data_IF_827322283145
#
_entry.id   IF_827322283145
#
_cell.length_a   1.000
_cell.length_b   1.000
_cell.length_c   1.000
_cell.angle_alpha   90.00
_cell.angle_beta   90.00
_cell.angle_gamma   90.00
#
_symmetry.space_group_name_H-M   'P 1'
#
loop_
_entity.id
_entity.type
_entity.pdbx_description
1 polymer ?
#
# COMPACT_ATOMS: atom_id res chain seq x y z
N UNK A 1 8.45 24.23 -1.56
CA UNK A 1 7.44 24.38 -0.67
C UNK A 1 6.92 23.20 0.19
N UNK A 2 7.13 22.94 1.15
CA UNK A 2 6.97 21.73 2.09
C UNK A 2 5.46 20.71 1.88
N UNK A 3 5.58 19.26 1.59
CA UNK A 3 4.66 18.67 0.83
C UNK A 3 4.99 17.28 1.27
N UNK A 4 4.03 16.51 1.32
CA UNK A 4 3.96 14.82 1.63
C UNK A 4 3.52 13.97 0.57
N UNK A 5 4.05 12.66 0.48
CA UNK A 5 3.47 11.74 -0.47
C UNK A 5 2.57 10.58 0.10
N UNK A 6 1.72 10.15 -0.77
CA UNK A 6 1.30 8.87 -0.31
C UNK A 6 0.88 8.04 -1.51
N UNK A 7 1.70 7.08 -1.57
CA UNK A 7 1.81 5.68 -2.10
C UNK A 7 0.94 4.83 -1.96
N UNK A 8 -0.21 4.41 -3.05
CA UNK A 8 -0.63 2.92 -2.78
C UNK A 8 0.02 2.16 -3.65
N UNK A 9 0.51 1.09 -3.54
CA UNK A 9 1.44 -0.26 -3.98
C UNK A 9 0.88 -1.43 -4.10
N UNK A 10 0.02 -1.37 -5.20
CA UNK A 10 -0.81 -2.58 -5.01
C UNK A 10 -0.44 -4.11 -6.23
N UNK A 11 -1.06 -5.25 -6.32
CA UNK A 11 -0.48 -5.97 -7.48
C UNK A 11 -1.09 -5.40 -8.79
N UNK A 12 -1.50 -4.59 -9.60
CA UNK A 12 -1.95 -4.49 -10.82
C UNK A 12 -1.22 -2.87 -10.72
N UNK A 13 -1.21 -2.16 -10.10
CA UNK A 13 -0.41 -0.13 -10.13
C UNK A 13 0.13 0.01 -9.21
N UNK A 14 0.51 1.38 -8.86
CA UNK A 14 1.17 1.85 -7.90
C UNK A 14 0.62 3.18 -8.75
N UNK A 15 -0.16 3.90 -7.43
CA UNK A 15 -0.61 5.23 -8.04
C UNK A 15 -0.11 6.26 -6.66
N UNK A 16 0.95 7.17 -6.74
CA UNK A 16 1.68 8.21 -5.84
C UNK A 16 0.70 9.78 -5.95
N UNK A 17 0.90 10.23 -5.08
CA UNK A 17 0.02 11.52 -4.81
C UNK A 17 1.17 12.48 -3.86
N UNK A 18 1.43 13.46 -4.31
CA UNK A 18 1.79 14.63 -3.55
C UNK A 18 1.03 15.40 -2.89
N UNK A 19 0.90 15.85 -1.77
CA UNK A 19 -0.11 16.66 -1.05
C UNK A 19 0.68 18.09 -0.56
N UNK A 20 0.07 18.99 -0.78
CA UNK A 20 1.23 19.91 0.49
C UNK A 20 0.35 20.21 1.92
N UNK A 21 0.70 20.82 2.78
CA UNK A 21 0.34 20.27 3.96
C UNK A 21 -1.24 20.87 4.97
N UNK A 22 -1.57 21.63 3.66
CA UNK A 22 -3.44 21.33 4.07
C UNK A 22 -4.26 19.95 3.41
N UNK A 23 -3.49 19.24 2.62
CA UNK A 23 -4.38 18.03 1.92
C UNK A 23 -4.44 18.34 1.01
N UNK A 24 -4.52 19.78 -0.03
CA UNK A 24 -4.13 20.12 -1.37
C UNK A 24 -3.35 19.42 -2.20
N UNK A 25 -3.98 17.91 -3.36
CA UNK A 25 -2.74 17.80 -4.30
C UNK A 25 -1.86 18.45 -5.13
N UNK A 26 -0.85 18.14 -4.97
CA UNK A 26 0.16 19.08 -5.82
C UNK A 26 0.47 18.62 -7.35
N UNK A 27 0.83 16.76 -7.37
CA UNK A 27 1.29 16.23 -8.43
C UNK A 27 0.58 14.39 -7.89
N UNK A 28 0.24 13.88 -9.20
CA UNK A 28 0.07 12.73 -9.08
C UNK A 28 1.10 11.68 -10.28
N UNK A 29 1.24 10.72 -10.20
CA UNK A 29 2.06 9.66 -11.04
C UNK A 29 0.91 8.26 -10.80
N UNK A 30 0.98 7.97 -12.14
CA UNK A 30 0.85 5.50 -12.04
C UNK A 30 1.92 5.53 -12.43
N UNK A 31 1.65 4.43 -11.91
CA UNK A 31 3.58 3.20 -12.72
C UNK A 31 3.24 1.76 -12.45
N UNK A 32 3.77 0.89 -12.89
CA UNK A 32 3.60 -0.50 -13.00
C UNK A 32 3.09 -1.30 -11.55
N UNK A 33 2.76 -2.56 -11.20
CA UNK A 33 2.87 -2.77 -10.01
C UNK A 33 3.78 -3.10 -9.05
N UNK A 34 3.16 -2.59 -7.69
CA UNK A 34 4.80 -2.78 -6.86
C UNK A 34 4.92 -3.93 -5.92
N UNK A 35 3.20 -4.92 -5.74
CA UNK A 35 3.78 -6.04 -4.98
C UNK A 35 4.51 -7.03 -5.08
N UNK A 36 5.58 -6.71 -4.35
CA UNK A 36 6.83 -7.68 -3.98
C UNK A 36 6.82 -8.97 -4.40
N UNK A 37 6.09 -9.63 -3.96
CA UNK A 37 5.37 -11.56 -4.22
C UNK A 37 5.44 -11.68 -5.80
N UNK A 38 4.88 -10.67 -6.05
CA UNK A 38 4.72 -11.24 -7.74
C UNK A 38 6.10 -10.97 -8.26
N UNK A 39 6.78 -9.89 -8.23
CA UNK A 39 8.36 -9.59 -8.81
C UNK A 39 9.12 -8.91 -8.25
N UNK A 40 9.61 -8.66 -7.22
CA UNK A 40 10.20 -7.90 -6.38
C UNK A 40 11.01 -6.95 -6.92
N UNK A 41 12.09 -7.32 -7.95
CA UNK A 41 12.96 -5.87 -9.19
C UNK A 41 12.04 -5.22 -9.56
N UNK A 42 11.24 -5.73 -10.38
CA UNK A 42 9.64 -4.51 -10.99
C UNK A 42 9.13 -4.13 -10.00
N UNK A 43 8.89 -4.40 -9.07
CA UNK A 43 8.07 -3.52 -7.70
C UNK A 43 8.93 -2.88 -7.66
N UNK A 44 10.08 -2.75 -6.64
CA UNK A 44 10.84 -1.89 -6.76
C UNK A 44 11.42 -1.16 -7.60
N UNK A 45 11.16 -1.05 -8.25
CA UNK A 45 11.63 -0.29 -9.96
C UNK A 45 10.24 0.54 -10.04
N UNK A 46 9.87 0.31 -10.10
CA UNK A 46 8.32 0.79 -10.24
C UNK A 46 7.99 1.70 -9.17
N UNK A 47 8.11 1.81 -7.99
CA UNK A 47 8.40 2.34 -6.70
C UNK A 47 8.90 3.42 -6.75
N UNK A 48 10.33 3.37 -6.93
CA UNK A 48 11.64 4.67 -7.35
C UNK A 48 11.26 5.10 -8.56
N UNK A 49 10.37 4.52 -9.14
CA UNK A 49 9.97 5.68 -11.08
C UNK A 49 9.10 6.46 -10.17
N UNK A 50 8.16 6.21 -9.59
CA UNK A 50 7.25 6.52 -9.13
C UNK A 50 7.71 8.03 -8.09
N UNK A 51 8.20 7.89 -7.12
CA UNK A 51 8.99 8.59 -5.90
C UNK A 51 9.60 9.45 -6.96
N UNK A 52 10.46 9.51 -8.04
CA UNK A 52 11.51 9.63 -9.03
C UNK A 52 10.52 10.88 -9.66
N UNK A 53 9.53 10.45 -10.23
CA UNK A 53 8.37 11.60 -11.07
C UNK A 53 8.14 12.52 -10.53
N UNK A 54 7.72 12.48 -9.35
CA UNK A 54 7.29 13.45 -7.92
C UNK A 54 8.08 14.10 -7.84
N UNK A 55 9.46 13.76 -6.89
CA UNK A 55 10.85 14.60 -6.81
C UNK A 55 11.23 15.10 -7.94
N UNK A 56 11.65 14.93 -9.03
CA UNK A 56 11.32 15.53 -10.60
C UNK A 56 10.50 17.08 -10.67
N UNK A 57 9.59 16.93 -10.00
CA UNK A 57 8.62 18.21 -10.32
C UNK A 57 8.67 18.92 -8.49
N UNK A 58 8.77 18.21 -7.85
CA UNK A 58 8.21 19.06 -6.30
C UNK A 58 9.62 19.30 -5.39
N UNK A 59 11.00 18.95 -6.10
CA UNK A 59 12.47 18.63 -5.41
C UNK A 59 12.07 17.91 -4.36
N UNK A 60 12.89 16.94 -4.01
CA UNK A 60 12.79 15.59 -2.74
C UNK A 60 13.02 16.71 -1.71
N UNK A 61 14.03 18.16 -1.50
CA UNK A 61 14.23 18.41 -0.43
C UNK A 61 13.02 18.78 0.68
N UNK A 62 11.75 19.44 -0.01
CA UNK A 62 10.59 19.94 0.82
C UNK A 62 9.60 18.64 0.90
N UNK A 63 10.18 17.47 0.38
CA UNK A 63 9.23 16.17 1.05
C UNK A 63 9.77 16.16 2.48
N UNK A 64 8.33 15.72 2.90
CA UNK A 64 8.53 16.06 4.24
C UNK A 64 8.40 14.22 4.70
N UNK A 65 7.89 13.70 4.02
CA UNK A 65 7.77 12.25 4.58
C UNK A 65 6.75 11.26 3.39
N UNK A 66 7.29 10.10 3.23
CA UNK A 66 6.74 9.06 2.11
C UNK A 66 5.73 7.91 2.87
N UNK A 67 4.67 7.98 2.47
CA UNK A 67 3.73 6.91 2.82
C UNK A 67 3.64 5.92 2.20
N UNK A 68 3.72 4.48 1.95
CA UNK A 68 3.84 3.54 1.08
C UNK A 68 2.83 2.03 1.83
N UNK A 69 1.59 2.46 1.41
CA UNK A 69 1.07 1.06 1.58
C UNK A 69 1.29 0.50 0.61
N UNK A 70 1.74 -1.27 0.48
CA UNK A 70 2.50 -1.99 -0.06
C UNK A 70 1.37 -3.17 0.23
N UNK A 71 1.32 -3.40 -0.81
CA UNK A 71 0.37 -4.85 -1.00
C UNK A 71 1.26 -6.07 -0.82
N UNK A 72 1.44 -7.02 -0.09
CA UNK A 72 1.60 -7.95 0.61
C UNK A 72 2.80 -7.69 1.64
N UNK A 73 3.13 -6.48 1.98
CA UNK A 73 4.42 -6.41 2.74
C UNK A 73 4.43 -7.15 4.20
N UNK A 74 3.64 -7.79 4.54
CA UNK A 74 3.53 -9.00 5.71
C UNK A 74 4.10 -10.26 5.53
N UNK A 75 4.10 -10.52 4.11
CA UNK A 75 4.69 -11.62 3.51
C UNK A 75 6.22 -12.12 3.91
N UNK A 76 6.74 -11.65 4.29
CA UNK A 76 8.38 -11.56 4.58
C UNK A 76 8.58 -10.78 5.95
N UNK A 77 10.34 -10.66 5.65
CA UNK A 77 10.98 -9.46 6.18
C UNK A 77 11.08 -8.33 5.43
N UNK A 78 10.17 -8.03 4.77
CA UNK A 78 10.31 -6.98 3.46
C UNK A 78 10.11 -5.39 4.01
N UNK A 79 9.68 -5.25 4.90
CA UNK A 79 9.63 -3.94 5.62
C UNK A 79 10.79 -3.16 6.53
N UNK A 80 11.30 -3.80 6.93
CA UNK A 80 13.03 -3.97 7.54
C UNK A 80 13.99 -3.71 6.32
N UNK A 81 13.73 -4.68 5.30
CA UNK A 81 14.68 -4.60 3.89
C UNK A 81 14.02 -3.03 3.23
N UNK A 82 13.17 -3.13 3.30
CA UNK A 82 12.83 -1.89 2.11
C UNK A 82 13.02 -0.55 2.88
N UNK A 83 12.98 -0.49 4.62
CA UNK A 83 13.24 0.83 5.65
C UNK A 83 14.91 0.64 5.08
N UNK A 84 15.38 0.00 4.87
CA UNK A 84 17.15 0.20 4.91
C UNK A 84 17.29 0.09 3.05
N UNK A 85 16.43 -0.29 2.09
CA UNK A 85 16.85 0.25 0.56
C UNK A 85 16.64 1.49 0.67
N UNK A 86 15.72 2.12 0.88
CA UNK A 86 14.98 3.21 0.70
C UNK A 86 15.64 4.37 1.44
N UNK A 87 17.07 3.95 2.53
CA UNK A 87 17.25 5.05 3.65
C UNK A 87 18.09 5.59 3.02
N UNK A 88 18.26 6.14 1.67
CA UNK A 88 19.04 6.89 1.07
C UNK A 88 18.54 8.40 0.52
N UNK A 89 17.14 8.04 0.83
CA UNK A 89 16.54 9.18 0.40
C UNK A 89 16.31 10.23 1.25
N UNK A 90 16.01 11.77 0.99
CA UNK A 90 16.30 12.43 2.23
C UNK A 90 14.99 12.76 3.33
N UNK A 91 13.50 12.37 2.72
CA UNK A 91 12.23 12.16 3.37
C UNK A 91 12.41 10.86 4.37
N UNK A 92 11.64 10.52 5.35
CA UNK A 92 11.67 9.57 5.96
C UNK A 92 10.50 8.49 4.92
N UNK A 93 10.77 7.25 4.77
CA UNK A 93 9.54 6.76 4.09
C UNK A 93 9.48 5.71 4.72
N UNK A 94 7.84 5.53 4.98
CA UNK A 94 7.30 4.46 5.93
C UNK A 94 6.41 3.74 5.14
N UNK A 95 6.60 2.39 5.19
CA UNK A 95 5.88 1.11 5.01
C UNK A 95 4.79 0.57 5.74
N UNK A 96 3.40 0.63 5.23
CA UNK A 96 2.21 0.12 6.26
C UNK A 96 2.26 -1.04 5.16
N UNK A 97 1.07 -1.75 5.30
CA UNK A 97 0.46 -2.65 4.54
C UNK A 97 -0.62 -1.91 4.20
N UNK A 98 -1.11 -2.06 2.69
CA UNK A 98 -2.21 -1.20 1.88
C UNK A 98 -3.52 -1.51 2.35
N UNK A 99 -3.96 -2.61 3.29
CA UNK A 99 -5.27 -2.43 3.82
C UNK A 99 -4.82 -0.85 5.17
N UNK A 100 -3.57 -1.32 5.74
CA UNK A 100 -3.70 -0.16 6.95
C UNK A 100 -3.73 1.55 6.37
N UNK A 101 -3.07 1.29 4.55
CA UNK A 101 -3.44 2.51 4.36
C UNK A 101 -4.73 3.17 4.11
N UNK A 102 -5.77 2.42 3.72
CA UNK A 102 -7.00 2.28 3.23
C UNK A 102 -8.18 3.06 3.92
N UNK A 103 -7.58 1.92 5.65
CA UNK A 103 -8.50 2.51 6.73
C UNK A 103 -7.80 3.70 7.26
N UNK A 104 -6.76 4.33 6.81
CA UNK A 104 -6.25 5.44 7.40
C UNK A 104 -7.02 6.55 6.55
N UNK A 105 -6.95 6.20 5.00
CA UNK A 105 -8.01 6.84 4.11
C UNK A 105 -9.31 7.18 4.57
N UNK A 106 -10.17 5.89 4.79
CA UNK A 106 -11.42 6.18 5.11
C UNK A 106 -11.90 6.42 6.76
N UNK A 107 -11.28 5.40 7.50
CA UNK A 107 -11.65 5.86 8.82
C UNK A 107 -11.26 6.96 9.32
N UNK A 108 -10.23 7.81 8.87
CA UNK A 108 -9.34 8.66 9.56
C UNK A 108 -8.84 8.21 11.07
N UNK A 109 -9.08 9.38 11.77
CA UNK A 109 -8.74 9.24 13.25
C UNK A 109 -9.82 8.78 14.41
N UNK A 110 -10.62 8.14 13.25
CA UNK A 110 -11.60 7.09 14.33
C UNK A 110 -11.94 5.86 14.85
N UNK A 111 -12.22 5.23 15.39
CA UNK A 111 -12.07 4.02 16.01
C UNK A 111 -13.31 3.50 15.14
N UNK A 112 -12.83 1.93 14.57
CA UNK A 112 -13.68 1.67 13.56
C UNK A 112 -12.54 -0.07 12.53
N UNK A 113 -13.79 -0.24 11.93
CA UNK A 113 -13.33 -1.32 11.04
C UNK A 113 -13.15 -1.07 9.05
N UNK A 114 -12.03 -1.63 8.70
CA UNK A 114 -11.96 -1.77 6.99
C UNK A 114 -12.17 -3.36 6.74
N UNK A 115 -13.40 -3.86 5.98
CA UNK A 115 -13.14 -4.74 5.36
C UNK A 115 -12.79 -4.23 4.13
N UNK A 116 -11.99 -5.39 3.34
CA UNK A 116 -11.29 -5.13 1.54
C UNK A 116 -12.05 -6.65 1.06
N UNK A 117 -12.91 -6.20 0.30
CA UNK A 117 -12.65 -7.75 -0.69
C UNK A 117 -12.24 -7.39 -2.25
N UNK A 118 -11.40 -7.57 -2.82
CA UNK A 118 -10.92 -7.30 -4.46
C UNK A 118 -10.09 -8.96 -4.93
N UNK A 119 -8.87 -9.10 -5.39
CA UNK A 119 -8.97 -10.51 -5.84
C UNK A 119 -8.12 -11.02 -4.26
N UNK A 120 -8.21 -10.34 -3.26
CA UNK A 120 -8.13 -11.01 -2.15
C UNK A 120 -9.05 -10.50 -1.13
N UNK A 121 -8.64 -10.92 0.11
CA UNK A 121 -9.87 -9.88 1.43
C UNK A 121 -9.24 -9.54 2.86
N UNK A 122 -9.28 -9.04 3.20
CA UNK A 122 -8.92 -8.96 4.87
C UNK A 122 -9.87 -7.94 5.68
N UNK A 123 -10.14 -8.15 6.80
CA UNK A 123 -10.58 -7.56 8.11
C UNK A 123 -9.40 -6.63 8.63
N UNK A 124 -9.74 -5.40 8.75
CA UNK A 124 -8.93 -4.36 9.63
C UNK A 124 -9.41 -3.72 10.62
N UNK A 125 -9.06 -3.55 12.06
CA UNK A 125 -9.65 -2.34 13.07
C UNK A 125 -9.10 -1.91 13.71
N UNK A 126 -9.16 -1.12 14.34
CA UNK A 126 -8.46 -0.32 15.64
C UNK A 126 -9.28 0.22 17.05
N UNK A 127 -9.44 0.24 17.69
CA UNK A 127 -10.03 0.69 19.17
C UNK A 127 -8.90 1.79 19.75
N UNK A 128 -9.08 2.74 19.92
CA UNK A 128 -7.93 3.33 20.78
C UNK A 128 -6.26 3.26 20.06
N UNK A 129 -5.84 2.19 20.80
CA UNK A 129 -4.46 2.38 20.29
C UNK A 129 -4.37 0.69 20.08
N UNK A 130 -5.78 -0.50 20.50
CA UNK A 130 -5.54 -1.87 20.34
C UNK A 130 -5.95 -1.53 18.28
N UNK A 131 -5.04 -2.64 17.79
CA UNK A 131 -5.79 -3.03 16.24
C UNK A 131 -6.03 -4.17 16.38
N UNK A 132 -6.64 -4.84 15.61
CA UNK A 132 -7.06 -6.30 15.04
C UNK A 132 -7.08 -6.32 13.52
N UNK A 133 -6.88 -7.82 13.41
CA UNK A 133 -6.54 -7.81 12.01
C UNK A 133 -7.64 -9.43 11.94
N UNK A 134 -8.45 -9.83 10.69
CA UNK A 134 -8.72 -11.18 10.44
C UNK A 134 -8.90 -11.48 9.00
N UNK A 135 -8.53 -12.35 8.22
CA UNK A 135 -7.87 -12.99 7.05
C UNK A 135 -6.53 -11.97 6.49
N UNK A 136 -6.68 -12.15 5.34
CA UNK A 136 -5.46 -11.31 4.53
C UNK A 136 -4.45 -12.63 4.39
N UNK A 137 -4.22 -13.88 4.53
CA UNK A 137 -2.81 -15.07 4.28
C UNK A 137 -3.16 -15.08 2.96
N UNK A 138 -3.95 -14.35 2.04
CA UNK A 138 -3.51 -14.89 0.71
C UNK A 138 -4.23 -16.17 -0.14
N UNK A 139 -4.15 -16.17 -1.17
CA UNK A 139 -5.19 -17.42 -2.15
C UNK A 139 -5.04 -18.77 -1.34
N UNK A 140 -4.17 -19.01 -0.96
CA UNK A 140 -4.01 -20.30 -0.81
C UNK A 140 -4.61 -21.05 1.02
N UNK A 141 -4.33 -19.90 1.80
CA UNK A 141 -4.42 -19.89 3.27
C UNK A 141 -5.47 -19.18 3.71
N UNK A 142 -6.65 -18.72 2.71
CA UNK A 142 -7.91 -17.16 3.07
C UNK A 142 -7.89 -16.77 1.87
N UNK A 143 -8.56 -15.82 2.00
CA UNK A 143 -9.72 -14.65 1.17
C UNK A 143 -10.50 -14.70 1.06
N UNK A 144 -11.35 -15.37 2.01
CA UNK A 144 -12.83 -16.36 1.65
C UNK A 144 -13.75 -14.69 1.61
N UNK A 145 -14.76 -14.72 0.70
CA UNK A 145 -15.02 -13.34 0.03
C UNK A 145 -14.67 -12.99 -0.72
N UNK A 146 -13.34 -12.66 -1.58
CA UNK A 146 -12.89 -12.14 -2.41
C UNK A 146 -13.05 -13.26 -3.92
N UNK A 147 -12.97 -12.09 -4.56
CA UNK A 147 -13.34 -12.74 -6.03
C UNK A 147 -12.30 -13.90 -6.58
N UNK A 148 -11.33 -14.12 -5.75
CA UNK A 148 -10.51 -15.27 -6.01
C UNK A 148 -11.21 -16.41 -5.37
N UNK A 149 -11.96 -16.61 -4.28
CA UNK A 149 -12.16 -17.28 -3.45
C UNK A 149 -13.45 -17.70 -4.04
N UNK A 150 -14.55 -16.32 -4.69
CA UNK A 150 -15.60 -16.79 -5.76
C UNK A 150 -15.63 -17.77 -6.86
N UNK A 151 -14.07 -17.27 -7.32
CA UNK A 151 -13.89 -18.29 -8.57
C UNK A 151 -13.62 -19.36 -8.19
N UNK A 152 -12.63 -19.56 -7.42
CA UNK A 152 -12.31 -21.11 -7.21
C UNK A 152 -13.12 -21.45 -6.64
N UNK A 153 -14.34 -21.34 -5.87
CA UNK A 153 -15.65 -22.01 -5.68
C UNK A 153 -16.73 -22.96 -6.78
N UNK A 154 -16.55 -21.48 -7.64
CA UNK A 154 -17.53 -21.89 -8.74
C UNK A 154 -16.96 -22.99 -9.70
N UNK A 155 -15.65 -23.09 -9.72
CA UNK A 155 -14.85 -24.52 -10.88
C UNK A 155 -14.65 -25.53 -9.80
N UNK A 156 -15.28 -25.65 -8.88
CA UNK A 156 -15.47 -26.99 -7.73
C UNK A 156 -16.85 -27.21 -7.89
N UNK A 157 -17.46 -26.72 -8.18
CA UNK A 157 -19.14 -27.02 -8.33
C UNK A 157 -19.42 -27.70 -9.56
N UNK A 158 -18.34 -27.66 -10.96
CA UNK A 158 -18.44 -27.72 -12.02
C UNK A 158 -17.90 -29.24 -12.52
N UNK A 159 -17.44 -29.98 -11.27
CA UNK A 159 -17.23 -31.31 -11.54
C UNK A 159 -17.51 -32.37 -10.82
#
# INVERSE_FOLDING_TARGET
MNYMIGIDSGGTKTEAIAYDLNGSELARCQTGFGNLLIDKKRGLANLEEAMKILFDKLDEKYCQIVVVGLAGLDGGNFKAELTTYFSHYQPDIVFINDAWLSYYALVKEKDGCLVISGTGSICIGQKGQETARVGGWGNLLGDEGSGYWIAKKNDSAAS
#
